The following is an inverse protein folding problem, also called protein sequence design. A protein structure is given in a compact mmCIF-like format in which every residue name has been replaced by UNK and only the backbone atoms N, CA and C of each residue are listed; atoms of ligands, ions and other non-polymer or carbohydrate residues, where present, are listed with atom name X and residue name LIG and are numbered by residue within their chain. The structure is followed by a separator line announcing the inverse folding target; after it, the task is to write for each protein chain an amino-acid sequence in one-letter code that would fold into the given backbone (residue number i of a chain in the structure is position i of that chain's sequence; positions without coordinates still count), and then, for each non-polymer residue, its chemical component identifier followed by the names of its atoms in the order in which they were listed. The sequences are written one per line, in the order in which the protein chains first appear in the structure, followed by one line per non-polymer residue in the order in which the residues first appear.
data_IF_814293965388
#
_entry.id   IF_814293965388
#
_cell.length_a   1.000
_cell.length_b   1.000
_cell.length_c   1.000
_cell.angle_alpha   90.00
_cell.angle_beta   90.00
_cell.angle_gamma   90.00
#
_symmetry.space_group_name_H-M   'P 1'
#
loop_
_entity.id
_entity.type
_entity.pdbx_description
1 polymer ?
#
# COMPACT_ATOMS: atom_id res chain seq x y z
N UNK A 1 -5.17 -33.62 3.97
CA UNK A 1 -6.00 -31.86 3.42
C UNK A 1 -6.41 -31.17 3.37
N UNK A 2 -7.56 -31.36 4.48
CA UNK A 2 -8.71 -30.71 4.59
C UNK A 2 -8.72 -29.43 5.62
N UNK A 3 -7.21 -30.31 7.02
CA UNK A 3 -7.00 -28.85 7.90
C UNK A 3 -6.33 -27.89 7.35
N UNK A 4 -4.96 -27.73 6.55
CA UNK A 4 -4.44 -26.96 6.61
C UNK A 4 -5.41 -25.75 5.39
N UNK A 5 -6.13 -26.60 4.63
CA UNK A 5 -6.90 -25.66 3.99
C UNK A 5 -8.25 -24.86 4.71
N UNK A 6 -8.76 -25.43 6.03
CA UNK A 6 -9.38 -24.85 6.71
C UNK A 6 -8.74 -23.39 7.61
N UNK A 7 -7.28 -24.14 7.77
CA UNK A 7 -6.45 -22.86 8.83
C UNK A 7 -6.30 -21.57 8.00
N UNK A 8 -5.50 -22.38 6.68
CA UNK A 8 -5.71 -21.25 5.78
C UNK A 8 -6.77 -20.03 5.48
N UNK A 9 -8.05 -21.05 5.34
CA UNK A 9 -9.34 -20.01 5.42
C UNK A 9 -9.43 -18.75 6.46
N UNK A 10 -9.82 -19.52 7.68
CA UNK A 10 -9.42 -18.76 8.71
C UNK A 10 -8.89 -17.46 8.96
N UNK A 11 -7.21 -17.93 8.07
CA UNK A 11 -6.32 -16.42 8.65
C UNK A 11 -6.58 -15.37 8.08
N UNK A 12 -7.21 -15.94 6.30
CA UNK A 12 -7.76 -14.58 4.98
C UNK A 12 -8.92 -13.66 5.90
N UNK A 13 -9.95 -14.87 6.15
CA UNK A 13 -10.92 -14.25 7.25
C UNK A 13 -10.88 -13.50 8.52
N UNK A 14 -9.95 -13.36 8.81
CA UNK A 14 -9.63 -12.62 10.60
C UNK A 14 -8.56 -11.64 10.15
N UNK A 15 -7.71 -11.47 8.56
CA UNK A 15 -7.38 -10.40 7.93
C UNK A 15 -8.38 -9.63 7.55
N UNK A 16 -9.13 -10.02 6.77
CA UNK A 16 -10.37 -9.08 6.20
C UNK A 16 -11.32 -8.24 7.11
N UNK A 17 -11.13 -9.63 8.53
CA UNK A 17 -11.79 -8.63 9.67
C UNK A 17 -10.86 -7.40 9.98
N UNK A 18 -10.01 -7.49 10.40
CA UNK A 18 -8.86 -6.97 10.72
C UNK A 18 -9.10 -5.22 9.76
N UNK A 19 -9.31 -5.63 8.44
CA UNK A 19 -9.27 -4.21 7.48
C UNK A 19 -10.71 -3.56 7.23
N UNK A 20 -11.69 -4.37 7.16
CA UNK A 20 -13.24 -3.80 7.74
C UNK A 20 -13.05 -3.22 9.10
N UNK A 21 -11.93 -3.19 10.21
CA UNK A 21 -11.80 -2.80 11.32
C UNK A 21 -11.12 -1.53 11.16
N UNK A 22 -10.22 -1.37 10.66
CA UNK A 22 -9.39 -0.40 9.61
C UNK A 22 -10.44 0.68 8.80
N UNK A 23 -11.24 0.05 7.81
CA UNK A 23 -11.77 1.23 7.43
C UNK A 23 -12.74 1.63 8.16
N UNK A 24 -13.52 0.89 8.90
CA UNK A 24 -14.26 1.77 9.94
C UNK A 24 -13.66 2.83 10.79
N UNK A 25 -12.59 2.44 11.49
CA UNK A 25 -12.08 3.62 12.16
C UNK A 25 -11.78 4.84 11.48
N UNK A 26 -11.14 4.39 10.06
CA UNK A 26 -10.72 5.31 9.08
C UNK A 26 -11.79 6.49 8.91
N UNK A 27 -13.16 5.92 8.16
CA UNK A 27 -14.10 6.56 7.84
C UNK A 27 -14.55 7.40 9.46
N UNK A 28 -14.79 6.76 9.99
CA UNK A 28 -15.23 7.52 11.65
C UNK A 28 -14.61 8.49 11.80
N UNK A 29 -13.37 8.19 11.67
CA UNK A 29 -12.10 9.23 11.80
C UNK A 29 -12.08 10.78 11.24
N UNK A 30 -12.57 10.60 9.58
CA UNK A 30 -12.25 11.12 8.55
C UNK A 30 -13.51 11.82 8.55
N UNK A 31 -14.84 11.70 8.56
CA UNK A 31 -16.15 12.11 8.62
C UNK A 31 -15.53 13.15 10.02
N UNK A 32 -15.63 12.83 11.24
CA UNK A 32 -15.01 12.95 12.30
C UNK A 32 -14.37 14.69 12.01
N UNK A 33 -13.06 14.58 11.55
CA UNK A 33 -12.46 15.11 11.13
C UNK A 33 -13.21 16.57 10.58
N UNK A 34 -13.57 16.30 9.21
CA UNK A 34 -14.38 16.86 8.59
C UNK A 34 -15.33 18.02 8.98
N UNK A 35 -16.17 17.05 10.17
CA UNK A 35 -17.16 18.28 10.78
C UNK A 35 -16.61 18.78 11.69
N UNK A 36 -15.51 18.63 12.17
CA UNK A 36 -14.72 19.40 13.49
C UNK A 36 -14.31 20.69 12.56
N UNK A 37 -14.06 20.15 11.16
CA UNK A 37 -13.28 21.77 10.70
C UNK A 37 -13.94 22.42 9.45
N UNK A 38 -15.84 21.66 9.40
CA UNK A 38 -16.24 22.34 8.28
C UNK A 38 -17.32 22.84 8.69
N UNK A 39 -17.86 22.48 9.93
CA UNK A 39 -18.84 22.88 10.53
C UNK A 39 -19.27 23.93 10.63
N UNK A 40 -19.88 25.03 10.23
CA UNK A 40 -19.49 26.46 10.77
C UNK A 40 -19.92 26.62 12.35
N UNK A 41 -20.58 25.59 13.21
CA UNK A 41 -21.07 25.67 14.44
C UNK A 41 -19.55 25.22 15.09
N UNK A 42 -19.18 24.51 14.61
CA UNK A 42 -17.77 24.47 15.31
C UNK A 42 -16.23 25.42 15.98
N UNK A 43 -15.98 24.85 17.37
CA UNK A 43 -15.11 25.95 17.55
C UNK A 43 -13.84 25.41 16.55
N UNK A 44 -13.78 25.18 15.73
CA UNK A 44 -12.46 24.54 15.19
C UNK A 44 -12.56 24.87 13.75
N UNK A 45 -13.80 25.43 13.26
CA UNK A 45 -13.98 25.50 11.69
C UNK A 45 -12.93 26.58 11.32
N UNK A 46 -12.92 25.90 10.03
CA UNK A 46 -11.98 26.66 9.07
C UNK A 46 -12.40 27.10 7.77
N UNK A 47 -12.61 28.69 7.98
CA UNK A 47 -13.24 29.25 6.81
C UNK A 47 -12.91 29.01 5.42
N UNK A 48 -11.46 28.88 5.36
CA UNK A 48 -11.08 28.48 4.09
C UNK A 48 -10.73 27.50 3.41
N UNK A 49 -11.28 27.24 2.69
CA UNK A 49 -11.13 25.49 2.34
C UNK A 49 -9.99 24.89 2.00
N UNK A 50 -8.62 25.99 0.76
CA UNK A 50 -7.52 24.92 0.96
C UNK A 50 -6.64 24.73 2.51
N UNK A 51 -7.28 25.97 3.56
CA UNK A 51 -6.43 25.37 4.53
C UNK A 51 -7.28 24.62 5.21
N UNK A 52 -8.27 24.72 5.44
CA UNK A 52 -8.96 23.44 5.92
C UNK A 52 -9.00 22.23 5.29
N UNK A 53 -8.37 22.09 4.11
CA UNK A 53 -8.25 20.71 3.46
C UNK A 53 -6.82 20.20 3.48
N UNK A 54 -5.66 21.52 3.90
CA UNK A 54 -4.43 21.20 4.41
C UNK A 54 -4.38 20.39 5.48
N UNK A 55 -5.18 21.18 6.39
CA UNK A 55 -5.33 20.15 7.73
C UNK A 55 -5.95 19.13 7.78
N UNK A 56 -7.12 18.80 7.37
CA UNK A 56 -7.46 17.40 7.16
C UNK A 56 -6.45 16.68 6.44
N UNK A 57 -5.78 17.29 5.55
CA UNK A 57 -4.86 16.00 4.59
C UNK A 57 -3.94 15.58 6.04
N UNK A 58 -3.77 16.84 6.62
CA UNK A 58 -2.23 15.77 7.86
C UNK A 58 -3.06 15.39 8.35
N UNK A 59 -3.91 15.47 9.06
CA UNK A 59 -4.33 14.88 9.86
C UNK A 59 -5.07 13.15 9.18
N UNK A 60 -5.48 13.07 8.26
CA UNK A 60 -6.00 11.89 7.06
C UNK A 60 -4.77 11.14 7.05
N UNK A 61 -3.18 12.33 7.04
CA UNK A 61 -2.49 10.94 6.84
C UNK A 61 -1.84 10.38 8.00
N UNK A 62 -1.67 11.15 8.98
CA UNK A 62 -1.28 10.99 10.22
C UNK A 62 -2.26 9.70 11.06
N UNK A 63 -3.95 9.97 10.89
CA UNK A 63 -4.49 8.51 11.04
C UNK A 63 -4.27 7.40 10.70
N UNK A 64 -4.17 7.43 9.06
CA UNK A 64 -3.50 6.23 8.23
C UNK A 64 -2.45 5.90 8.76
N UNK A 65 -1.35 6.49 8.68
CA UNK A 65 0.06 6.06 9.12
C UNK A 65 -0.33 4.96 10.54
N UNK A 66 -1.06 5.82 11.50
CA UNK A 66 -1.42 4.91 12.70
C UNK A 66 -2.14 4.23 12.78
N UNK A 67 -2.87 3.66 11.95
CA UNK A 67 -3.70 2.59 11.38
C UNK A 67 -3.08 1.61 11.08
N UNK A 68 -2.23 2.11 10.01
CA UNK A 68 -0.71 0.47 9.43
C UNK A 68 -0.58 0.16 10.29
N UNK A 69 0.44 0.91 11.43
CA UNK A 69 1.39 0.74 12.15
C UNK A 69 0.56 -0.18 13.74
N UNK A 70 -0.56 -0.08 13.78
CA UNK A 70 -1.54 -0.71 14.87
C UNK A 70 -1.25 -2.11 15.11
N UNK A 71 -1.91 -2.94 16.00
CA UNK A 71 -2.10 -4.17 15.61
C UNK A 71 -2.45 -4.94 14.79
N UNK A 72 -4.09 -4.40 14.21
CA UNK A 72 -4.90 -4.73 13.14
C UNK A 72 -3.66 -4.33 11.71
N UNK A 73 -3.67 -3.57 11.58
CA UNK A 73 -2.97 -3.27 10.34
C UNK A 73 -1.84 -3.89 10.53
N UNK A 74 -1.02 -4.16 11.06
CA UNK A 74 0.26 -5.27 11.17
C UNK A 74 0.55 -6.74 10.88
N UNK A 75 -1.11 -7.28 10.98
CA UNK A 75 -1.56 -8.52 10.62
C UNK A 75 -2.45 -8.33 9.71
N UNK A 76 -2.98 -7.28 9.11
CA UNK A 76 -3.71 -7.35 7.95
C UNK A 76 -2.66 -7.12 6.43
N UNK A 77 -1.96 -6.28 7.06
CA UNK A 77 -0.93 -5.53 6.17
C UNK A 77 -1.24 -4.50 5.97
N UNK A 78 -2.49 -3.92 6.71
CA UNK A 78 -2.65 -2.13 6.69
C UNK A 78 -2.96 -1.30 5.24
N UNK A 79 -3.69 -2.37 4.22
CA UNK A 79 -4.24 -2.00 3.12
C UNK A 79 -5.34 -0.79 3.09
N UNK A 80 -6.30 -0.87 3.51
CA UNK A 80 -7.55 0.09 3.60
C UNK A 80 -7.92 0.94 2.83
N UNK A 81 -7.85 0.46 1.23
CA UNK A 81 -7.55 0.91 0.17
C UNK A 81 -7.84 -0.57 -0.81
N UNK A 82 -8.78 -0.47 -1.74
CA UNK A 82 -8.85 -1.68 -2.59
C UNK A 82 -8.15 -0.95 -3.95
N UNK A 83 -7.62 0.09 -4.23
CA UNK A 83 -6.45 0.26 -5.13
C UNK A 83 -4.89 -0.51 -4.83
N UNK A 84 -4.61 -0.11 -2.96
CA UNK A 84 -3.07 -0.53 -2.47
C UNK A 84 -3.47 -2.31 -2.94
N UNK A 85 -4.72 -2.81 -2.40
CA UNK A 85 -5.06 -3.82 -2.35
C UNK A 85 -5.15 -4.96 -3.19
N UNK A 86 -4.93 -4.22 -4.73
CA UNK A 86 -5.24 -4.34 -6.28
C UNK A 86 -3.89 -4.72 -6.44
N UNK A 87 -2.52 -3.51 -6.44
CA UNK A 87 -1.67 -2.85 -6.86
C UNK A 87 -0.60 -4.05 -5.86
N UNK A 88 -1.06 -4.48 -4.66
CA UNK A 88 -0.21 -5.34 -4.05
C UNK A 88 -0.38 -6.42 -4.57
N UNK A 89 -1.33 -6.80 -5.23
CA UNK A 89 -1.63 -8.62 -5.68
C UNK A 89 -0.71 -8.18 -7.20
N UNK A 90 -1.03 -6.97 -7.88
CA UNK A 90 -0.23 -7.37 -9.03
C UNK A 90 1.50 -7.20 -9.42
N UNK A 91 2.02 -6.70 -7.55
CA UNK A 91 3.40 -6.98 -7.20
C UNK A 91 3.54 -8.55 -7.06
N UNK A 92 2.96 -9.38 -6.69
CA UNK A 92 2.86 -10.28 -6.05
C UNK A 92 3.19 -10.27 -4.91
N UNK A 93 3.43 -9.21 -4.04
CA UNK A 93 3.13 -9.10 -2.55
C UNK A 93 1.61 -9.14 -1.59
N UNK A 94 0.97 -9.83 -2.34
CA UNK A 94 -0.57 -10.02 -1.59
C UNK A 94 -1.15 -10.99 -2.94
N UNK A 95 -1.75 -12.52 -2.05
CA UNK A 95 -2.36 -13.64 -2.62
C UNK A 95 -3.62 -13.22 -3.21
N UNK A 96 -3.39 -13.58 -4.54
CA UNK A 96 -4.88 -12.93 -5.37
C UNK A 96 -6.29 -13.69 -4.92
N UNK A 97 -6.17 -14.81 -3.85
CA UNK A 97 -7.59 -15.05 -3.16
C UNK A 97 -7.63 -14.35 -2.00
N UNK A 98 -7.48 -12.94 -1.49
CA UNK A 98 -7.28 -12.11 -0.34
C UNK A 98 -7.85 -10.98 -1.12
N UNK A 99 -7.99 -10.75 -2.41
CA UNK A 99 -8.56 -9.00 -3.07
C UNK A 99 -9.88 -9.04 -2.58
N UNK A 100 -10.55 -9.95 -3.28
CA UNK A 100 -12.24 -9.86 -2.82
C UNK A 100 -12.46 -9.57 -1.59
N UNK A 101 -12.06 -10.88 -0.57
CA UNK A 101 -12.42 -10.35 0.94
C UNK A 101 -11.96 -9.02 1.18
N UNK A 102 -10.82 -8.87 1.03
CA UNK A 102 -10.24 -7.49 1.68
C UNK A 102 -11.17 -5.97 0.81
N UNK A 103 -11.45 -6.37 -0.10
CA UNK A 103 -11.85 -5.23 -0.92
C UNK A 103 -13.74 -5.08 -0.41
N UNK A 104 -14.20 -5.77 -0.37
CA UNK A 104 -15.42 -6.05 0.61
C UNK A 104 -15.15 -5.95 2.09
N UNK A 105 -14.68 -6.27 2.53
CA UNK A 105 -14.61 -5.61 3.89
C UNK A 105 -14.07 -4.16 3.88
N UNK A 106 -13.26 -3.31 3.50
CA UNK A 106 -13.04 -1.81 3.37
C UNK A 106 -14.45 -1.18 3.03
N UNK A 107 -14.84 -1.56 1.76
CA UNK A 107 -16.21 -1.04 1.54
C UNK A 107 -17.34 -1.42 2.69
N UNK A 108 -17.58 -2.22 3.32
CA UNK A 108 -18.39 -2.50 4.30
C UNK A 108 -17.95 -2.48 5.69
N UNK A 109 -16.50 -1.93 5.62
CA UNK A 109 -16.24 -0.84 6.94
C UNK A 109 -15.91 0.37 6.55
N UNK A 110 -16.00 1.06 5.35
CA UNK A 110 -16.45 2.29 5.26
C UNK A 110 -17.70 2.67 5.77
N UNK A 111 -18.96 2.06 4.84
CA UNK A 111 -20.19 2.29 5.44
C UNK A 111 -20.56 2.34 6.70
N UNK A 112 -19.64 1.30 7.09
CA UNK A 112 -20.02 1.28 8.83
C UNK A 112 -19.35 1.85 9.66
N UNK A 113 -18.53 2.97 8.98
CA UNK A 113 -17.50 4.29 10.11
C UNK A 113 -18.03 5.34 9.57
N UNK A 114 -18.80 5.67 8.34
CA UNK A 114 -19.65 6.63 8.35
C UNK A 114 -20.84 6.24 8.84
N UNK A 115 -21.59 5.70 8.55
CA UNK A 115 -23.12 4.66 9.14
C UNK A 115 -22.37 5.35 11.12
N UNK A 116 -21.66 5.05 11.79
CA UNK A 116 -21.24 5.48 13.22
C UNK A 116 -21.08 6.60 13.27
N UNK A 117 -20.29 7.39 12.69
CA UNK A 117 -20.22 8.98 12.59
C UNK A 117 -21.42 9.80 12.56
N UNK A 118 -22.54 9.31 11.89
CA UNK A 118 -23.81 9.57 11.86
C UNK A 118 -24.78 9.65 13.08
N UNK A 119 -24.20 8.43 13.57
CA UNK A 119 -24.88 7.86 15.01
C UNK A 119 -24.50 8.79 16.14
N UNK A 120 -22.82 9.16 16.34
CA UNK A 120 -22.05 10.16 17.41
C UNK A 120 -22.63 11.38 16.69
N UNK A 121 -22.18 12.14 15.53
CA UNK A 121 -22.45 13.59 15.39
C UNK A 121 -23.97 13.86 15.46
N UNK A 122 -24.56 12.99 14.98
CA UNK A 122 -26.15 13.23 14.88
C UNK A 122 -26.25 13.89 13.65
N UNK A 123 -27.26 15.24 13.35
CA UNK A 123 -27.25 15.60 11.79
C UNK A 123 -26.32 16.97 11.59
N UNK A 124 -25.42 17.35 12.11
CA UNK A 124 -23.90 17.57 12.01
C UNK A 124 -23.38 17.36 10.74
N UNK A 125 -22.80 15.92 10.69
CA UNK A 125 -22.67 15.20 9.35
C UNK A 125 -23.12 15.50 8.15
N UNK A 126 -24.45 16.03 8.08
CA UNK A 126 -25.66 15.84 6.91
C UNK A 126 -25.42 17.57 6.40
N UNK A 127 -25.07 18.69 7.41
CA UNK A 127 -24.38 19.25 6.60
C UNK A 127 -23.59 19.64 5.65
N UNK A 128 -24.48 20.61 4.42
CA UNK A 128 -23.59 20.35 3.39
C UNK A 128 -22.34 20.72 3.42
N UNK A 129 -21.98 21.92 3.96
CA UNK A 129 -20.28 21.54 4.54
C UNK A 129 -19.44 20.51 4.78
N UNK A 130 -20.07 19.56 5.35
CA UNK A 130 -19.54 18.37 5.85
C UNK A 130 -19.81 17.02 5.06
N UNK A 131 -21.31 16.81 4.48
CA UNK A 131 -21.59 15.45 3.35
C UNK A 131 -21.05 14.60 3.49
N UNK A 132 -21.23 14.23 4.92
CA UNK A 132 -20.30 12.96 5.38
C UNK A 132 -19.07 12.48 4.59
N UNK A 133 -17.95 13.98 4.94
CA UNK A 133 -16.85 13.59 3.99
C UNK A 133 -16.91 12.87 2.49
N UNK A 134 -18.13 13.64 1.88
CA UNK A 134 -18.34 12.76 0.53
C UNK A 134 -17.12 13.76 -0.33
N UNK A 135 -16.62 12.92 -1.23
CA UNK A 135 -16.14 13.82 -2.11
C UNK A 135 -16.70 14.35 -3.55
N UNK A 136 -16.73 15.58 -4.04
CA UNK A 136 -17.68 15.96 -4.85
C UNK A 136 -16.40 16.62 -5.49
N UNK A 137 -16.20 16.25 -7.23
CA UNK A 137 -15.34 17.38 -7.74
C UNK A 137 -15.61 18.99 -8.00
N UNK A 138 -14.45 19.57 -7.81
CA UNK A 138 -14.73 21.21 -8.12
C UNK A 138 -15.72 21.39 -9.79
N UNK A 139 -16.55 22.21 -9.85
CA UNK A 139 -17.38 22.73 -10.75
C UNK A 139 -16.89 22.56 -12.01
N UNK A 140 -15.37 23.57 -11.89
CA UNK A 140 -14.42 23.55 -13.44
C UNK A 140 -14.16 22.36 -13.74
N UNK A 141 -13.81 21.22 -13.03
CA UNK A 141 -13.00 20.10 -13.68
C UNK A 141 -13.87 19.28 -14.28
N UNK A 142 -13.45 19.10 -15.53
CA UNK A 142 -14.16 17.91 -16.16
C UNK A 142 -14.24 16.13 -15.64
N UNK A 143 -15.25 15.89 -15.91
CA UNK A 143 -15.16 14.12 -15.54
C UNK A 143 -13.30 13.30 -16.27
N UNK A 144 -12.68 13.70 -17.59
CA UNK A 144 -11.41 13.35 -17.57
C UNK A 144 -10.66 13.87 -17.02
N UNK A 145 -10.44 15.24 -16.48
CA UNK A 145 -9.42 15.83 -15.60
C UNK A 145 -9.02 15.15 -14.50
N UNK A 146 -10.70 14.95 -13.54
CA UNK A 146 -10.62 14.49 -12.46
C UNK A 146 -10.18 12.56 -12.07
N UNK A 147 -10.43 12.18 -13.92
CA UNK A 147 -10.10 10.47 -13.70
C UNK A 147 -8.60 10.39 -13.48
N UNK A 148 -7.62 11.79 -14.38
CA UNK A 148 -6.44 11.60 -14.88
C UNK A 148 -5.71 12.08 -13.22
N UNK A 149 -6.10 12.92 -12.58
CA UNK A 149 -5.70 13.11 -11.47
C UNK A 149 -5.77 12.49 -10.46
N UNK A 150 -6.99 11.32 -10.33
CA UNK A 150 -6.98 10.17 -9.02
C UNK A 150 -6.20 8.88 -9.99
N UNK A 151 -6.27 8.35 -10.80
CA UNK A 151 -5.43 7.99 -11.18
C UNK A 151 -3.71 8.05 -11.50
N UNK A 152 -3.42 8.75 -11.43
CA UNK A 152 -2.01 9.84 -11.99
C UNK A 152 -1.79 9.77 -10.45
N UNK A 153 -2.05 10.38 -9.23
CA UNK A 153 -1.78 10.31 -8.40
C UNK A 153 -1.73 9.26 -7.34
N UNK A 154 -2.46 8.06 -7.62
CA UNK A 154 -2.24 6.80 -7.13
C UNK A 154 -1.14 6.19 -8.01
N UNK A 155 -1.04 6.12 -9.53
CA UNK A 155 0.11 5.48 -10.11
C UNK A 155 1.49 6.26 -9.19
N UNK A 156 1.59 7.25 -9.01
CA UNK A 156 3.04 7.99 -8.42
C UNK A 156 2.86 7.26 -7.24
N UNK A 157 1.71 7.65 -6.24
CA UNK A 157 2.01 6.25 -5.29
C UNK A 157 2.54 5.87 -4.49
N UNK A 158 2.24 4.20 -5.67
CA UNK A 158 2.19 3.33 -6.07
C UNK A 158 3.89 3.28 -6.39
N UNK A 159 4.56 4.09 -7.41
CA UNK A 159 5.27 3.43 -7.90
C UNK A 159 6.38 3.84 -6.47
N UNK A 160 6.24 5.04 -5.33
CA UNK A 160 7.02 5.50 -4.16
C UNK A 160 7.19 4.35 -3.13
N UNK A 161 5.70 3.83 -3.63
CA UNK A 161 5.59 2.52 -2.10
C UNK A 161 6.55 1.23 -2.88
N UNK A 162 6.49 0.87 -4.32
CA UNK A 162 7.45 0.09 -4.80
C UNK A 162 8.67 -0.06 -4.41
N UNK A 163 9.22 1.35 -4.80
CA UNK A 163 10.40 1.78 -4.30
C UNK A 163 11.01 1.49 -2.77
N UNK A 164 10.32 1.93 -2.35
CA UNK A 164 9.85 1.98 -0.44
C UNK A 164 10.40 0.53 -0.20
N UNK A 165 9.37 -0.42 -0.36
CA UNK A 165 9.38 -1.72 -0.38
C UNK A 165 10.82 -2.69 -0.87
N UNK A 166 11.21 -2.23 -1.86
CA UNK A 166 12.26 -3.02 -2.62
C UNK A 166 13.38 -3.30 -1.63
N UNK A 167 14.08 -2.48 -0.25
CA UNK A 167 15.23 -2.59 0.85
C UNK A 167 14.31 -2.81 1.63
N UNK A 168 14.66 -3.54 2.51
CA UNK A 168 14.28 -4.30 3.50
C UNK A 168 14.66 -2.91 4.57
N UNK A 169 16.08 -2.10 4.69
CA UNK A 169 16.00 -0.30 5.39
C UNK A 169 14.67 0.22 5.36
N UNK A 170 14.23 0.44 4.40
CA UNK A 170 13.18 1.85 3.71
C UNK A 170 11.58 0.69 3.90
N UNK A 171 11.59 -0.52 4.00
CA UNK A 171 10.34 -0.86 3.84
C UNK A 171 9.31 -0.34 4.91
N UNK A 172 10.53 -0.35 6.41
CA UNK A 172 9.73 0.39 7.26
C UNK A 172 9.10 1.49 7.51
N UNK A 173 9.65 2.30 6.08
CA UNK A 173 8.85 3.79 5.95
C UNK A 173 7.44 3.50 5.47
N UNK A 174 7.55 2.73 4.76
CA UNK A 174 5.89 2.30 4.17
C UNK A 174 4.47 3.52 4.41
N UNK A 175 4.71 2.99 6.01
CA UNK A 175 3.41 3.49 6.43
C UNK A 175 3.44 5.58 6.25
N UNK A 176 4.52 5.54 6.82
CA UNK A 176 4.57 7.02 6.38
C UNK A 176 5.24 7.38 4.85
N UNK A 177 5.26 7.04 4.20
CA UNK A 177 5.15 7.35 2.51
C UNK A 177 3.85 7.53 2.29
N UNK A 178 3.27 6.34 2.50
CA UNK A 178 1.40 6.28 2.20
C UNK A 178 0.97 7.47 2.88
N UNK A 179 1.13 7.95 4.30
CA UNK A 179 0.90 9.14 4.94
C UNK A 179 0.39 10.42 4.39
N UNK A 180 1.75 10.56 4.20
CA UNK A 180 2.51 11.94 3.40
C UNK A 180 2.15 11.90 2.07
N UNK A 181 1.77 11.13 1.32
CA UNK A 181 1.28 10.89 0.00
C UNK A 181 0.03 11.33 0.32
N UNK A 182 -0.99 10.74 1.26
CA UNK A 182 -2.87 10.94 1.36
C UNK A 182 -2.54 12.35 1.92
N UNK A 183 -1.83 13.10 2.55
CA UNK A 183 -1.89 14.45 3.45
C UNK A 183 -1.83 15.39 2.18
N UNK A 184 -1.07 14.80 1.41
CA UNK A 184 -0.37 15.96 -0.17
C UNK A 184 -1.27 16.19 -1.11
N UNK A 185 -1.90 14.78 -1.20
CA UNK A 185 -3.02 14.82 -2.76
C UNK A 185 -4.06 15.34 -1.87
N UNK A 186 -4.32 15.27 -0.46
CA UNK A 186 -5.81 15.89 -0.07
C UNK A 186 -5.45 17.66 0.04
N UNK A 187 -4.38 17.82 0.41
CA UNK A 187 -4.17 19.25 0.46
C UNK A 187 -3.77 20.14 -1.09
N UNK A 188 -3.46 19.29 -2.18
CA UNK A 188 -3.15 20.02 -3.54
C UNK A 188 -4.25 19.50 -4.49
N UNK A 189 -4.69 18.23 -4.60
CA UNK A 189 -5.81 17.64 -5.35
C UNK A 189 -7.45 18.29 -4.52
N UNK A 190 -7.58 18.04 -3.20
CA UNK A 190 -9.31 18.40 -2.58
C UNK A 190 -9.81 19.67 -3.20
N UNK A 191 -9.40 20.57 -3.27
CA UNK A 191 -9.68 21.77 -3.91
C UNK A 191 -10.45 21.63 -5.47
N UNK A 192 -9.93 20.27 -5.86
CA UNK A 192 -10.12 19.90 -7.56
C UNK A 192 -10.54 18.65 -7.61
N UNK A 193 -9.85 18.26 -7.57
CA UNK A 193 -10.68 16.53 -7.69
C UNK A 193 -11.22 16.02 -6.69
N UNK A 194 -10.23 16.97 -5.50
CA UNK A 194 -11.21 15.92 -4.81
C UNK A 194 -10.61 15.13 -3.86
N UNK A 195 -9.40 14.45 -4.61
CA UNK A 195 -8.32 14.03 -3.73
C UNK A 195 -8.29 12.81 -3.24
N UNK A 196 -9.31 11.61 -3.26
CA UNK A 196 -9.92 10.21 -2.90
C UNK A 196 -8.48 9.35 -2.69
N UNK A 197 -7.91 9.00 -3.87
CA UNK A 197 -7.36 8.27 -4.47
C UNK A 197 -7.58 6.37 -3.76
N UNK A 198 -8.76 6.64 -3.06
CA UNK A 198 -9.10 5.19 -2.66
C UNK A 198 -10.68 5.03 -2.72
N UNK A 199 -10.92 4.01 -3.44
CA UNK A 199 -12.69 3.58 -3.77
C UNK A 199 -13.16 3.30 -2.25
N UNK A 200 -12.78 3.05 -1.57
CA UNK A 200 -13.45 2.64 -0.13
C UNK A 200 -13.64 3.64 0.38
N UNK A 201 -13.02 4.83 0.54
CA UNK A 201 -12.54 6.28 1.43
C UNK A 201 -13.90 6.90 0.09
N UNK A 202 -14.15 6.67 -0.32
CA UNK A 202 -15.80 7.38 -1.18
C UNK A 202 -16.56 6.99 -1.36
N UNK A 203 -16.78 5.38 -1.18
CA UNK A 203 -17.88 4.09 -0.63
C UNK A 203 -18.97 4.73 0.13
N UNK A 204 -18.75 4.61 1.32
CA UNK A 204 -19.28 4.66 2.52
C UNK A 204 -19.92 6.49 2.22
N UNK A 205 -19.20 7.25 2.69
CA UNK A 205 -19.83 8.84 2.38
C UNK A 205 -20.85 8.78 0.79
N UNK A 206 -20.36 8.43 -0.30
CA UNK A 206 -21.41 8.61 -0.87
C UNK A 206 -22.70 8.26 -1.07
N UNK A 207 -22.34 6.89 -0.32
CA UNK A 207 -23.93 5.94 -0.07
C UNK A 207 -24.49 6.83 0.93
N UNK A 208 -24.23 7.37 1.97
CA UNK A 208 -24.97 7.79 3.07
C UNK A 208 -25.18 9.27 2.39
N UNK A 209 -24.81 9.89 1.94
CA UNK A 209 -24.53 11.35 1.48
C UNK A 209 -25.56 11.40 0.39
N UNK A 210 -26.37 10.28 -0.44
CA UNK A 210 -26.64 10.06 -1.58
C UNK A 210 -26.07 10.97 -2.98
N UNK A 211 -24.57 11.05 -2.88
CA UNK A 211 -23.88 11.54 -3.60
C UNK A 211 -23.47 10.64 -4.66
N UNK A 212 -24.12 10.62 -6.00
CA UNK A 212 -24.04 9.65 -7.06
C UNK A 212 -22.49 10.15 -8.21
N UNK A 213 -22.26 11.52 -8.32
CA UNK A 213 -21.98 12.54 -9.13
C UNK A 213 -20.47 12.24 -9.68
N UNK A 214 -20.30 11.55 -10.56
CA UNK A 214 -18.77 11.13 -10.89
C UNK A 214 -18.44 10.05 -9.90
N UNK A 215 -19.11 9.29 -9.09
CA UNK A 215 -19.01 8.29 -8.17
C UNK A 215 -17.93 7.43 -8.98
N UNK A 216 -18.09 6.92 -10.28
CA UNK A 216 -17.49 5.76 -11.05
C UNK A 216 -16.30 6.27 -10.77
N UNK A 217 -15.87 7.28 -11.18
CA UNK A 217 -14.34 8.19 -11.72
C UNK A 217 -13.42 7.47 -9.71
N UNK A 218 -14.02 7.78 -8.95
CA UNK A 218 -13.59 7.77 -7.57
C UNK A 218 -13.53 6.22 -7.39
N UNK A 219 -14.20 5.23 -8.40
CA UNK A 219 -14.43 3.72 -7.64
C UNK A 219 -13.06 3.15 -8.51
N UNK A 220 -12.92 3.40 -10.34
CA UNK A 220 -12.37 3.04 -11.03
C UNK A 220 -10.77 3.88 -11.04
N UNK A 221 -10.35 4.83 -11.19
CA UNK A 221 -9.61 5.64 -11.60
C UNK A 221 -8.83 5.02 -10.19
N UNK A 222 -8.89 5.03 -9.38
CA UNK A 222 -7.32 4.54 -8.35
C UNK A 222 -7.17 3.16 -8.25
N UNK A 223 -7.96 2.82 -9.17
CA UNK A 223 -7.53 0.94 -9.09
C UNK A 223 -6.20 1.05 -10.91
N UNK A 224 -7.17 1.86 -11.84
CA UNK A 224 -6.56 2.10 -13.06
C UNK A 224 -4.76 2.62 -12.58
N UNK A 225 -5.20 3.88 -12.05
CA UNK A 225 -3.93 4.54 -11.31
C UNK A 225 -2.80 3.47 -10.79
N UNK A 226 -3.46 2.42 -9.74
CA UNK A 226 -2.34 1.56 -9.01
C UNK A 226 -2.02 0.61 -10.30
N UNK A 227 -2.59 -0.05 -11.10
CA UNK A 227 -2.08 -1.31 -12.11
C UNK A 227 -1.21 -0.79 -12.73
N UNK A 228 -1.37 0.98 -13.53
CA UNK A 228 -0.29 2.07 -14.55
C UNK A 228 1.15 2.01 -12.97
N UNK A 229 1.08 2.47 -11.80
CA UNK A 229 2.16 2.70 -11.01
C UNK A 229 2.65 1.49 -10.70
N UNK A 230 2.06 0.11 -10.94
CA UNK A 230 2.40 -1.25 -10.48
C UNK A 230 3.63 -1.76 -12.05
N UNK A 231 2.93 -1.37 -13.05
CA UNK A 231 3.46 -1.42 -14.52
C UNK A 231 4.83 -0.49 -14.27
N UNK A 232 4.72 0.81 -13.94
CA UNK A 232 5.70 1.70 -14.15
C UNK A 232 6.87 1.28 -13.32
N UNK A 233 6.47 0.56 -11.92
CA UNK A 233 7.36 0.27 -11.42
C UNK A 233 8.49 -0.83 -11.40
N UNK A 234 7.53 -1.59 -12.69
CA UNK A 234 8.54 -2.99 -12.59
C UNK A 234 9.79 -2.68 -13.80
N UNK A 235 9.15 -2.06 -14.31
CA UNK A 235 9.95 -1.39 -16.06
C UNK A 235 10.93 -0.63 -15.38
N UNK A 236 10.64 0.07 -14.48
CA UNK A 236 11.76 1.18 -13.72
C UNK A 236 12.77 0.37 -13.01
N UNK A 237 12.04 -0.38 -12.14
CA UNK A 237 13.47 -1.47 -11.54
C UNK A 237 14.07 -2.45 -12.34
N UNK A 238 13.65 -3.09 -13.49
CA UNK A 238 14.08 -3.47 -14.40
C UNK A 238 15.71 -2.68 -15.64
N UNK A 239 15.28 -1.92 -15.66
CA UNK A 239 15.96 -1.07 -16.11
C UNK A 239 17.62 -0.51 -15.05
N UNK A 240 16.67 -0.70 -14.08
CA UNK A 240 18.32 -0.50 -12.65
C UNK A 240 19.14 -1.43 -12.57
N UNK A 241 18.76 -2.71 -13.05
CA UNK A 241 19.65 -4.22 -12.87
C UNK A 241 20.19 -4.43 -14.42
N UNK A 242 20.42 -3.32 -15.15
CA UNK A 242 20.72 -3.79 -16.93
C UNK A 242 22.40 -3.53 -16.33
N UNK A 243 22.89 -2.16 -16.15
CA UNK A 243 24.42 -1.45 -15.87
C UNK A 243 25.17 -2.28 -15.38
N UNK A 244 25.21 -3.23 -14.49
CA UNK A 244 25.58 -4.54 -13.53
C UNK A 244 25.63 -5.12 -14.13
N UNK A 245 25.06 -5.95 -14.89
CA UNK A 245 25.64 -7.23 -15.82
C UNK A 245 26.61 -6.84 -17.23
N UNK A 246 26.58 -5.49 -17.55
CA UNK A 246 27.85 -5.07 -18.37
C UNK A 246 29.34 -4.87 -17.98
N UNK A 247 29.05 -4.94 -16.81
CA UNK A 247 30.62 -4.73 -16.11
C UNK A 247 31.57 -5.72 -15.42
N UNK A 248 31.38 -6.90 -16.03
CA UNK A 248 32.20 -8.09 -15.69
C UNK A 248 33.17 -7.94 -16.95
N UNK A 249 34.61 -7.87 -16.53
CA UNK A 249 35.62 -7.83 -17.51
C UNK A 249 35.31 -9.58 -17.68
N UNK A 250 35.68 -9.30 -19.46
CA UNK A 250 36.11 -10.74 -19.80
C UNK A 250 37.18 -11.42 -19.35
N UNK A 251 36.61 -12.49 -18.84
CA UNK A 251 37.88 -13.41 -18.26
C UNK A 251 38.79 -13.19 -19.33
N UNK A 252 39.95 -12.76 -19.18
CA UNK A 252 41.52 -13.32 -20.19
C UNK A 252 41.41 -14.96 -20.64
N UNK A 253 41.85 -14.98 -21.43
CA UNK A 253 41.48 -16.75 -22.11
C UNK A 253 43.38 -16.49 -20.94
N UNK A 254 43.48 -17.89 -20.25
CA UNK A 254 44.22 -18.48 -20.12
C UNK A 254 45.17 -18.77 -20.64
N UNK A 255 46.54 -18.66 -21.32
CA UNK A 255 47.59 -19.00 -22.02
C UNK A 255 48.19 -20.15 -21.70
N UNK A 256 48.40 -20.67 -22.84
CA UNK A 256 48.87 -22.25 -22.52
C UNK A 256 50.05 -22.81 -22.80
N UNK A 257 50.66 -21.90 -21.42
CA UNK A 257 52.24 -22.08 -21.40
C UNK A 257 52.72 -22.35 -19.84
N UNK A 258 52.48 -23.19 -19.49
CA UNK A 258 52.92 -23.46 -18.28
C UNK A 258 52.41 -25.30 -17.79
N UNK A 259 52.17 -25.85 -18.56
CA UNK A 259 51.95 -27.51 -18.60
C UNK A 259 53.28 -28.24 -18.75
N UNK A 260 54.22 -27.84 -19.29
CA UNK A 260 55.70 -28.52 -19.59
C UNK A 260 56.86 -28.25 -18.59
N UNK A 261 56.60 -28.07 -17.13
CA UNK A 261 57.46 -28.17 -16.31
C UNK A 261 57.01 -29.19 -15.17
N UNK A 262 56.03 -30.22 -15.31
CA UNK A 262 55.66 -30.80 -14.07
C UNK A 262 56.09 -32.08 -13.70
N UNK A 263 56.55 -32.51 -14.77
CA UNK A 263 56.57 -34.34 -15.04
C UNK A 263 57.93 -34.18 -15.27
N UNK A 264 58.62 -34.91 -14.25
CA UNK A 264 59.76 -35.14 -13.89
C UNK A 264 60.78 -34.81 -12.35
N UNK A 265 59.76 -35.66 -11.44
CA UNK A 265 60.30 -35.89 -10.21
C UNK A 265 59.82 -36.75 -9.10
N UNK A 266 59.14 -37.83 -9.35
CA UNK A 266 58.81 -38.37 -7.78
C UNK A 266 58.93 -40.09 -8.18
N UNK A 267 60.02 -40.76 -8.89
CA UNK A 267 59.77 -42.12 -8.68
C UNK A 267 61.08 -42.20 -7.11
N UNK A 268 60.78 -42.63 -6.14
CA UNK A 268 61.58 -43.57 -5.54
C UNK A 268 60.97 -43.43 -4.05
N UNK A 269 60.74 -44.84 -3.21
CA UNK A 269 60.96 -45.55 -2.42
C UNK A 269 59.10 -45.39 -1.74
N UNK A 270 58.36 -46.83 -1.82
CA UNK A 270 58.47 -48.02 -1.19
C UNK A 270 59.08 -48.02 -0.13
N UNK A 271 57.93 -48.91 0.57
CA UNK A 271 58.23 -49.89 1.81
C UNK A 271 57.88 -49.10 3.10
N UNK A 272 56.76 -49.38 4.00
CA UNK A 272 56.80 -50.27 5.26
C UNK A 272 55.38 -50.40 5.54
N UNK A 273 54.84 -51.80 6.06
CA UNK A 273 53.76 -52.10 6.18
C UNK A 273 54.23 -52.49 7.82
N UNK A 274 53.77 -53.15 9.03
CA UNK A 274 52.48 -52.85 9.59
C UNK A 274 52.69 -52.90 11.11
N UNK A 275 51.82 -52.59 12.04
CA UNK A 275 51.41 -53.09 13.29
C UNK A 275 50.51 -51.96 14.03
N UNK A 276 49.04 -52.64 14.44
CA UNK A 276 48.59 -53.53 15.12
C UNK A 276 48.24 -52.88 16.71
N UNK A 277 47.37 -53.22 17.23
CA UNK A 277 46.90 -52.90 18.58
C UNK A 277 46.31 -51.88 19.20
N UNK A 278 45.37 -51.53 19.86
CA UNK A 278 44.48 -52.27 20.41
C UNK A 278 43.78 -51.64 21.55
N UNK A 279 42.56 -51.81 21.82
CA UNK A 279 41.96 -51.48 23.21
C UNK A 279 41.37 -50.31 23.53
N UNK A 280 39.81 -50.29 23.59
CA UNK A 280 38.77 -49.78 24.91
C UNK A 280 39.12 -50.30 26.15
N UNK A 281 38.50 -50.02 27.31
CA UNK A 281 37.58 -48.74 27.32
C UNK A 281 37.68 -47.73 28.17
N UNK A 282 36.44 -46.81 28.75
CA UNK A 282 35.68 -46.64 30.16
C UNK A 282 34.72 -45.71 29.32
#
# INVERSE_FOLDING_TARGET
MSTVTSLSRHLRLARAVDEFVLATVLLFLAVTVVRWLRDPDSALCVGDLDAALAVIGGLSGTILTGLILSPPGRRSGGHVNPAVTVSLWLMGAFPGRGVVPYVLAQCAGSAAGTGLARLVWGSAVSLPSVDYAAIVPAPAWQPASVFVAEAGSMAIIIVAVGFTMAHARTARLVPYVIGLSVALVIAVLGPRSGGSINPARQFGPAALAGQSTDLWIYLIAPVVGAALGTWLHHVLSRRRLLPHKMRMPASRPSSPESDIAAEGVNRRSSNRIPARTGIQPE
#
